data_IF_401651549195
#
_entry.id   IF_401651549195
#
_cell.length_a   1.000
_cell.length_b   1.000
_cell.length_c   1.000
_cell.angle_alpha   90.00
_cell.angle_beta   90.00
_cell.angle_gamma   90.00
#
_symmetry.space_group_name_H-M   'P 1'
#
loop_
_entity.id
_entity.type
_entity.pdbx_description
1 polymer ?
#
# COMPACT_ATOMS: atom_id res chain seq x y z
N UNK A 1 14.88 1.82 0.26
CA UNK A 1 14.41 2.56 0.56
C UNK A 1 13.24 2.16 1.87
N UNK A 2 13.59 1.63 3.00
CA UNK A 2 12.69 1.62 3.97
C UNK A 2 11.94 2.77 4.51
N UNK A 3 10.90 2.52 4.38
CA UNK A 3 9.26 3.74 5.03
C UNK A 3 9.48 3.82 6.07
N UNK A 4 9.08 4.48 6.89
CA UNK A 4 9.03 4.81 8.08
C UNK A 4 7.83 4.62 8.76
N UNK A 5 7.55 4.33 10.25
CA UNK A 5 5.61 4.31 10.25
C UNK A 5 5.19 5.30 9.79
N UNK A 6 5.51 6.61 10.10
CA UNK A 6 5.17 7.94 9.66
C UNK A 6 4.97 7.89 8.18
N UNK A 7 5.47 7.47 7.25
CA UNK A 7 5.69 7.19 5.79
C UNK A 7 3.96 6.08 5.46
N UNK A 8 4.03 5.03 6.16
CA UNK A 8 3.07 4.13 6.00
C UNK A 8 1.73 4.13 6.43
N UNK A 9 1.79 5.36 7.54
CA UNK A 9 0.53 5.80 7.92
C UNK A 9 0.11 6.67 7.64
N UNK A 10 0.80 7.73 6.73
CA UNK A 10 0.48 8.88 5.72
C UNK A 10 -0.30 7.97 4.82
N UNK A 11 0.34 7.40 3.89
CA UNK A 11 -0.21 6.63 2.79
C UNK A 11 -1.78 5.84 3.03
N UNK A 12 -1.80 5.32 4.30
CA UNK A 12 -2.83 4.34 4.71
C UNK A 12 -3.91 5.44 4.91
N UNK A 13 -3.37 7.09 5.75
CA UNK A 13 -4.47 7.51 6.03
C UNK A 13 -5.00 8.65 4.54
N UNK A 14 -4.28 8.52 3.79
CA UNK A 14 -4.62 9.39 2.10
C UNK A 14 -5.50 8.78 1.84
N UNK A 15 -5.30 7.01 1.79
CA UNK A 15 -5.80 6.07 1.32
C UNK A 15 -7.24 5.62 2.18
N UNK A 16 -7.21 6.13 3.29
CA UNK A 16 -8.89 5.97 3.66
C UNK A 16 -9.91 6.84 3.40
N UNK A 17 -9.15 7.85 2.81
CA UNK A 17 -10.05 9.29 2.54
C UNK A 17 -10.46 8.70 0.75
N UNK A 18 -9.67 8.08 0.00
CA UNK A 18 -9.93 8.26 -1.11
C UNK A 18 -10.90 7.33 -1.31
N UNK A 19 -11.03 6.08 -0.90
CA UNK A 19 -11.68 4.45 -1.11
C UNK A 19 -12.78 4.62 0.48
N UNK A 20 -12.74 5.19 1.46
CA UNK A 20 -14.16 4.81 2.43
C UNK A 20 -13.72 4.32 3.34
N UNK A 21 -14.23 4.45 4.54
CA UNK A 21 -14.47 3.58 5.71
C UNK A 21 -14.45 2.04 5.43
N UNK A 22 -15.64 2.12 4.64
CA UNK A 22 -16.06 0.34 4.61
C UNK A 22 -15.17 -0.31 3.69
N UNK A 23 -14.34 0.35 2.56
CA UNK A 23 -13.31 -0.09 1.66
C UNK A 23 -12.12 -0.40 2.36
N UNK A 24 -11.62 0.25 2.96
CA UNK A 24 -10.27 0.48 3.73
C UNK A 24 -10.98 -0.60 5.12
N UNK A 25 -11.57 -0.77 5.82
CA UNK A 25 -11.49 -1.93 6.81
C UNK A 25 -11.50 -3.00 5.90
N UNK A 26 -11.98 -3.17 4.92
CA UNK A 26 -12.15 -4.44 4.39
C UNK A 26 -10.77 -5.18 3.49
N UNK A 27 -10.22 -4.18 2.95
CA UNK A 27 -9.24 -4.15 2.39
C UNK A 27 -8.16 -4.05 2.85
N UNK A 28 -8.21 -2.40 3.28
CA UNK A 28 -6.40 -2.02 3.97
C UNK A 28 -6.29 -2.43 5.17
N UNK A 29 -6.97 -3.38 6.11
CA UNK A 29 -6.81 -3.62 7.34
C UNK A 29 -5.56 -4.18 7.21
N UNK A 30 -4.62 -4.18 8.21
CA UNK A 30 -3.19 -4.73 8.84
C UNK A 30 -2.47 -4.81 7.68
N UNK A 31 -2.71 -3.93 6.60
CA UNK A 31 -1.41 -3.37 5.86
C UNK A 31 -0.60 -2.38 6.04
N UNK A 32 0.68 -2.95 5.37
CA UNK A 32 2.17 -2.16 5.58
C UNK A 32 2.67 -2.08 4.60
N UNK A 33 2.69 -0.81 4.56
CA UNK A 33 3.82 -0.17 3.44
C UNK A 33 5.52 -0.13 3.64
N UNK A 34 5.95 -0.87 3.18
CA UNK A 34 7.54 -1.26 3.75
C UNK A 34 8.38 -0.84 3.35
N UNK A 35 8.76 -0.90 1.97
CA UNK A 35 10.13 -0.39 1.09
C UNK A 35 9.57 0.25 -0.18
N UNK A 36 10.50 1.04 -0.44
CA UNK A 36 10.79 1.40 -1.97
C UNK A 36 11.84 0.75 -2.65
N UNK A 37 12.01 -0.11 -3.64
CA UNK A 37 13.12 0.03 -4.06
C UNK A 37 13.31 0.07 -5.51
N UNK A 38 14.54 0.88 -6.39
CA UNK A 38 13.78 1.70 -7.07
C UNK A 38 12.93 2.73 -7.64
N UNK A 39 11.85 2.68 -8.41
CA UNK A 39 10.55 3.44 -8.53
C UNK A 39 10.03 2.20 -8.22
N UNK A 40 9.72 0.95 -7.27
CA UNK A 40 8.62 0.07 -6.56
C UNK A 40 8.38 0.03 -5.22
N UNK A 41 7.08 0.30 -5.22
CA UNK A 41 6.41 0.16 -3.83
C UNK A 41 6.14 -1.07 -2.73
N UNK A 42 6.69 -1.57 -2.18
CA UNK A 42 5.98 -3.02 -1.63
C UNK A 42 5.73 -2.15 -0.35
N UNK A 43 3.90 -3.43 -0.53
CA UNK A 43 2.86 -3.44 -0.02
C UNK A 43 2.50 -4.68 0.68
N UNK A 44 2.16 -5.17 1.50
CA UNK A 44 1.83 -6.21 2.39
C UNK A 44 0.52 -6.23 2.91
N UNK A 45 -0.17 -7.00 1.93
CA UNK A 45 -1.83 -7.65 2.43
C UNK A 45 -2.10 -8.53 3.19
N UNK A 46 -3.36 -8.85 3.83
CA UNK A 46 -3.78 -9.66 4.76
C UNK A 46 -3.43 -11.06 4.08
N UNK A 47 -3.87 -11.07 3.01
CA UNK A 47 -3.55 -12.71 1.60
C UNK A 47 -3.78 -12.36 0.61
N UNK A 48 -3.49 -12.99 -0.20
CA UNK A 48 -3.73 -12.85 -1.62
C UNK A 48 -4.70 -12.82 -1.78
N UNK A 49 -6.00 -12.81 -1.74
CA UNK A 49 -7.06 -12.40 -2.29
C UNK A 49 -7.50 -11.04 -2.13
N UNK A 50 -6.99 -10.81 -0.91
CA UNK A 50 -6.82 -9.34 -0.59
C UNK A 50 -5.91 -8.25 -1.31
N UNK A 51 -4.54 -8.84 -1.54
CA UNK A 51 -3.72 -8.46 -2.19
C UNK A 51 -3.90 -8.15 -3.97
N UNK A 52 -4.40 -9.24 -4.63
CA UNK A 52 -4.55 -8.90 -5.99
C UNK A 52 -5.74 -8.15 -5.95
N UNK A 53 -6.71 -7.61 -5.14
CA UNK A 53 -7.92 -6.63 -4.97
C UNK A 53 -7.10 -5.69 -5.12
N UNK A 54 -6.22 -5.53 -4.35
CA UNK A 54 -5.68 -4.29 -4.04
C UNK A 54 -4.66 -3.48 -5.38
N UNK A 55 -4.14 -4.70 -5.46
CA UNK A 55 -3.33 -4.88 -6.92
C UNK A 55 -4.29 -4.11 -7.89
N UNK A 56 -5.09 -4.91 -8.53
CA UNK A 56 -6.32 -4.68 -9.69
C UNK A 56 -6.68 -3.38 -9.10
N UNK A 57 -7.72 -3.01 -8.21
CA UNK A 57 -7.82 -1.96 -8.11
C UNK A 57 -7.57 -0.26 -7.29
N UNK A 58 -6.64 -0.38 -7.00
CA UNK A 58 -5.89 0.38 -6.50
C UNK A 58 -4.41 0.72 -6.36
N UNK A 59 -3.40 0.14 -7.11
CA UNK A 59 -2.38 0.00 -7.39
C UNK A 59 -1.91 2.09 -8.06
N UNK A 60 -2.83 2.01 -9.04
CA UNK A 60 -2.31 3.30 -9.15
C UNK A 60 -2.82 4.58 -8.20
N UNK A 61 -3.54 4.61 -7.65
CA UNK A 61 -3.85 5.30 -6.68
C UNK A 61 -2.87 5.25 -5.71
N UNK A 62 -2.52 3.97 -4.94
CA UNK A 62 -1.38 3.74 -4.13
C UNK A 62 0.07 4.58 -4.35
N UNK A 63 0.14 4.35 -5.77
CA UNK A 63 1.47 4.88 -6.55
C UNK A 63 1.35 6.01 -6.81
N UNK A 64 0.35 7.34 -6.84
CA UNK A 64 0.29 8.80 -7.12
C UNK A 64 0.26 9.29 -5.43
N UNK A 65 -0.30 8.42 -4.68
CA UNK A 65 -0.57 9.04 -3.18
C UNK A 65 0.90 8.83 -2.90
N UNK A 66 1.69 7.64 -3.13
CA UNK A 66 3.33 7.50 -2.33
C UNK A 66 3.94 8.09 -2.98
N UNK A 67 3.72 8.19 -4.03
CA UNK A 67 4.57 9.57 -5.27
C UNK A 67 4.88 11.05 -4.66
N UNK A 68 3.64 11.49 -3.85
CA UNK A 68 3.62 12.77 -3.40
C UNK A 68 4.03 13.12 -1.83
N UNK A 69 4.07 11.81 -1.20
CA UNK A 69 4.28 11.50 0.34
C UNK A 69 5.63 11.49 0.48
N UNK A 70 6.34 10.36 -0.46
CA UNK A 70 7.60 10.25 -0.57
C UNK A 70 8.62 10.90 -0.94
N UNK A 71 7.71 12.47 -1.93
CA UNK A 71 8.58 13.81 -2.87
C UNK A 71 9.57 12.90 -3.65
N UNK A 72 8.89 11.42 -4.37
CA UNK A 72 9.82 10.70 -5.70
C UNK A 72 8.70 9.99 -6.03
N UNK A 73 9.19 9.94 -7.57
CA UNK A 73 8.20 8.98 -8.43
C UNK A 73 8.04 7.40 -8.18
N UNK A 74 7.12 7.08 -8.47
CA UNK A 74 6.77 5.31 -7.52
C UNK A 74 5.88 5.06 -8.88
N UNK A 75 6.41 4.24 -9.69
CA UNK A 75 5.69 3.83 -10.82
C UNK A 75 5.16 1.96 -10.98
N UNK A 76 5.51 1.69 -9.99
CA UNK A 76 5.14 -0.04 -9.94
C UNK A 76 4.47 -0.04 -8.11
N UNK A 77 3.53 -1.04 -7.90
CA UNK A 77 3.33 -0.85 -6.82
C UNK A 77 3.03 -2.61 -6.60
N UNK A 78 3.93 -3.00 -5.94
CA UNK A 78 3.77 -4.44 -5.65
C UNK A 78 3.15 -4.82 -4.79
N UNK A 79 2.05 -5.46 -4.82
CA UNK A 79 1.09 -6.10 -3.20
C UNK A 79 1.28 -7.46 -3.62
N UNK A 80 2.18 -8.08 -2.32
CA UNK A 80 2.60 -9.41 -1.39
C UNK A 80 1.13 -10.00 -0.94
N UNK A 81 0.96 -11.00 -0.31
CA UNK A 81 0.11 -11.52 0.54
C UNK A 81 1.50 -11.57 1.94
N UNK A 82 1.23 -11.39 3.09
CA UNK A 82 1.75 -11.05 3.98
C UNK A 82 1.78 -12.75 4.73
N UNK A 83 2.86 -13.26 4.22
CA UNK A 83 2.88 -15.10 4.83
C UNK A 83 3.04 -14.89 6.03
N UNK A 84 2.18 -15.54 7.02
CA UNK A 84 2.06 -15.93 8.31
C UNK A 84 3.19 -16.93 8.39
N UNK A 85 3.81 -15.92 9.11
CA UNK A 85 5.34 -17.16 9.59
C UNK A 85 4.35 -17.97 10.38
N UNK A 86 4.20 -19.55 10.06
CA UNK A 86 4.00 -20.15 11.36
C UNK A 86 4.63 -20.32 12.14
#
# INVERSE_FOLDING_TARGET
MQLTDIHDQAIQARMALVVGARTFDRLFAGVRFDEVDGDILFLYAKDEDTAAKIEDEFALHISIIASKILEREINIVMVLPRQLVS
#
